data_IF_418495002151
#
_entry.id   IF_418495002151
#
_cell.length_a   1.000
_cell.length_b   1.000
_cell.length_c   1.000
_cell.angle_alpha   90.00
_cell.angle_beta   90.00
_cell.angle_gamma   90.00
#
_symmetry.space_group_name_H-M   'P 1'
#
loop_
_entity.id
_entity.type
_entity.pdbx_description
1 polymer ?
#
# COMPACT_ATOMS: atom_id res chain seq x y z
N UNK A 1 40.08 -0.58 -43.99
CA UNK A 1 38.87 -1.38 -43.58
C UNK A 1 38.65 -2.00 -42.59
N UNK A 2 39.84 -2.36 -42.08
CA UNK A 2 40.12 -3.46 -40.62
C UNK A 2 39.78 -1.98 -39.38
N UNK A 3 40.46 -1.13 -39.16
CA UNK A 3 40.74 -0.23 -38.38
C UNK A 3 38.81 0.14 -38.24
N UNK A 4 37.97 0.11 -38.82
CA UNK A 4 36.63 0.60 -39.06
C UNK A 4 36.06 0.03 -38.49
N UNK A 5 35.87 -1.35 -38.77
CA UNK A 5 35.41 -2.62 -38.22
C UNK A 5 35.76 -2.60 -36.89
N UNK A 6 37.18 -2.50 -36.40
CA UNK A 6 37.23 -2.62 -34.77
C UNK A 6 36.69 -1.34 -34.28
N UNK A 7 36.34 -0.18 -34.87
CA UNK A 7 35.31 0.78 -33.87
C UNK A 7 34.05 0.56 -33.87
N UNK A 8 33.54 0.04 -34.61
CA UNK A 8 32.28 -0.38 -34.67
C UNK A 8 32.02 -1.63 -33.71
N UNK A 9 33.40 -2.20 -33.68
CA UNK A 9 32.61 -3.74 -32.90
C UNK A 9 33.11 -3.30 -31.21
N UNK A 10 34.00 -2.30 -31.19
CA UNK A 10 33.54 -1.25 -29.44
C UNK A 10 32.91 -0.92 -29.18
N UNK A 11 32.38 -0.39 -30.03
CA UNK A 11 30.84 0.72 -29.98
C UNK A 11 29.28 -0.79 -29.45
N UNK A 12 29.62 -1.47 -30.07
CA UNK A 12 28.52 -2.12 -30.38
C UNK A 12 28.80 -3.56 -29.05
N UNK A 13 29.53 -3.53 -28.43
CA UNK A 13 29.75 -3.93 -27.63
C UNK A 13 29.80 -3.44 -25.88
N UNK A 14 29.97 -2.11 -26.13
CA UNK A 14 30.21 -1.19 -24.99
C UNK A 14 28.09 -0.79 -25.10
N UNK A 15 27.14 -0.65 -25.71
CA UNK A 15 26.42 -0.55 -25.86
C UNK A 15 25.42 -1.53 -25.79
N UNK A 16 26.04 -2.80 -25.94
CA UNK A 16 25.41 -3.86 -25.56
C UNK A 16 25.73 -4.27 -23.92
N UNK A 17 27.10 -3.91 -23.58
CA UNK A 17 27.43 -4.25 -21.97
C UNK A 17 25.85 -2.94 -21.14
N UNK A 18 25.90 -2.00 -21.62
CA UNK A 18 24.91 -0.74 -20.76
C UNK A 18 23.63 -1.19 -21.05
N UNK A 19 23.14 -1.50 -21.92
CA UNK A 19 21.47 -2.34 -22.50
C UNK A 19 21.55 -3.12 -21.11
N UNK A 20 22.19 -4.41 -21.18
CA UNK A 20 22.45 -5.45 -20.07
C UNK A 20 22.16 -4.82 -18.95
N UNK A 21 23.54 -3.85 -18.29
CA UNK A 21 23.11 -3.62 -16.65
C UNK A 21 21.70 -3.02 -16.83
N UNK A 22 21.23 -2.15 -17.79
CA UNK A 22 20.11 -1.53 -17.74
C UNK A 22 18.75 -2.45 -17.23
N UNK A 23 18.59 -3.60 -18.27
CA UNK A 23 17.90 -4.47 -18.04
C UNK A 23 17.87 -5.43 -16.54
N UNK A 24 19.25 -5.66 -16.27
CA UNK A 24 19.48 -6.05 -15.31
C UNK A 24 18.72 -5.21 -14.14
N UNK A 25 18.62 -3.92 -13.68
CA UNK A 25 18.42 -3.12 -12.90
C UNK A 25 17.07 -2.94 -12.74
N UNK A 26 16.00 -3.05 -13.82
CA UNK A 26 14.84 -3.06 -13.99
C UNK A 26 14.35 -4.26 -13.68
N UNK A 27 14.75 -5.20 -14.03
CA UNK A 27 14.60 -6.57 -13.82
C UNK A 27 14.47 -6.90 -12.28
N UNK A 28 15.54 -6.31 -11.70
CA UNK A 28 15.74 -5.92 -10.25
C UNK A 28 14.41 -5.68 -9.47
N UNK A 29 13.95 -4.78 -10.29
CA UNK A 29 13.28 -3.23 -10.06
C UNK A 29 11.80 -4.31 -9.36
N UNK A 30 11.60 -4.56 -10.73
CA UNK A 30 10.50 -5.60 -10.78
C UNK A 30 10.04 -6.68 -10.47
N UNK A 31 11.30 -7.51 -10.09
CA UNK A 31 11.38 -8.82 -8.95
C UNK A 31 11.06 -8.46 -7.66
N UNK A 32 11.69 -7.38 -7.15
CA UNK A 32 11.90 -7.17 -5.51
C UNK A 32 10.36 -7.49 -5.26
N UNK A 33 10.31 -8.67 -4.00
CA UNK A 33 9.37 -8.84 -3.47
C UNK A 33 8.68 -7.59 -2.60
N UNK A 34 7.39 -8.17 -2.78
CA UNK A 34 6.54 -6.47 -2.26
C UNK A 34 6.35 -7.28 -0.54
N UNK A 35 7.45 -6.24 0.14
CA UNK A 35 7.55 -6.79 1.56
C UNK A 35 5.90 -5.75 2.44
N UNK A 36 5.09 -6.46 3.49
CA UNK A 36 4.31 -5.54 4.00
C UNK A 36 5.30 -5.03 5.22
N UNK A 37 5.19 -3.66 5.32
CA UNK A 37 5.87 -2.44 5.90
C UNK A 37 4.94 -2.37 7.76
N UNK A 38 5.17 -3.37 8.35
CA UNK A 38 5.10 -3.18 10.00
C UNK A 38 5.22 -1.48 10.76
N UNK A 39 6.17 -1.01 10.46
CA UNK A 39 6.95 0.16 10.90
C UNK A 39 5.98 1.09 10.29
N UNK A 40 5.69 2.34 10.80
CA UNK A 40 5.08 3.77 10.91
C UNK A 40 5.93 4.37 9.66
N UNK A 41 7.08 4.45 10.27
CA UNK A 41 8.17 5.40 9.76
C UNK A 41 8.40 5.29 8.25
N UNK A 42 8.44 3.66 7.93
CA UNK A 42 8.86 3.28 6.37
C UNK A 42 7.27 3.45 5.71
N UNK A 43 6.08 3.94 6.78
CA UNK A 43 4.95 4.19 5.78
C UNK A 43 4.27 4.97 5.89
N UNK A 44 5.16 6.17 6.56
CA UNK A 44 5.09 7.92 6.21
C UNK A 44 5.48 8.40 5.40
N UNK A 45 5.87 7.77 4.59
CA UNK A 45 6.74 8.13 3.01
C UNK A 45 5.70 8.05 2.31
N UNK A 46 4.24 7.75 2.39
CA UNK A 46 3.63 7.08 1.60
C UNK A 46 1.89 7.45 1.48
N UNK A 47 1.66 7.81 2.92
CA UNK A 47 0.39 7.77 3.11
C UNK A 47 0.64 9.17 3.72
N UNK A 48 -0.32 10.34 4.41
CA UNK A 48 -0.65 11.46 4.77
C UNK A 48 -0.02 11.00 6.10
N UNK A 49 1.39 11.69 6.84
CA UNK A 49 1.75 11.30 7.79
C UNK A 49 1.13 10.75 9.34
N UNK A 50 -0.09 12.21 9.33
CA UNK A 50 -0.72 12.01 10.34
C UNK A 50 -1.53 10.46 10.08
N UNK A 51 -2.09 9.82 9.37
CA UNK A 51 -3.25 9.24 9.22
C UNK A 51 -2.23 7.43 9.00
N UNK A 52 -1.55 7.54 8.99
CA UNK A 52 -0.31 6.20 8.97
C UNK A 52 -0.08 6.26 10.65
N UNK A 53 0.88 7.25 10.73
CA UNK A 53 1.18 6.96 12.45
C UNK A 53 0.21 6.66 13.46
N UNK A 54 -1.10 7.49 13.32
CA UNK A 54 -2.06 7.24 14.29
C UNK A 54 -2.90 5.92 14.07
N UNK A 55 -3.04 6.16 13.13
CA UNK A 55 -3.94 4.47 11.97
C UNK A 55 -3.19 3.23 12.44
N UNK A 56 -1.93 3.00 12.50
CA UNK A 56 -0.93 1.61 12.46
C UNK A 56 -0.66 1.64 14.16
N UNK A 57 -0.59 3.10 14.92
CA UNK A 57 -0.04 2.38 16.49
C UNK A 57 -1.83 2.23 17.28
N UNK A 58 -2.45 3.02 17.24
CA UNK A 58 -3.78 2.92 17.65
C UNK A 58 -4.88 2.37 17.41
N UNK A 59 -5.46 1.51 18.74
CA UNK A 59 -6.26 0.35 18.59
C UNK A 59 -7.82 1.12 18.52
N UNK A 60 -8.77 1.90 17.37
CA UNK A 60 -9.51 2.74 17.41
C UNK A 60 -10.35 2.81 16.48
N UNK A 61 -12.00 3.28 16.28
CA UNK A 61 -12.50 3.30 14.97
C UNK A 61 -12.36 4.05 14.31
N UNK A 62 -11.77 3.44 12.98
CA UNK A 62 -11.66 4.46 11.46
C UNK A 62 -12.79 4.05 10.64
N UNK A 63 -12.97 4.88 9.84
CA UNK A 63 -13.80 4.81 8.24
C UNK A 63 -13.07 4.93 7.70
N UNK A 64 -12.86 4.07 6.10
CA UNK A 64 -11.77 3.99 5.62
C UNK A 64 -12.92 4.45 4.00
N UNK A 65 -13.15 5.50 3.46
CA UNK A 65 -13.88 5.95 2.22
C UNK A 65 -13.42 5.17 1.14
N UNK A 66 -14.07 4.71 0.18
CA UNK A 66 -13.88 4.11 -1.15
C UNK A 66 -14.58 4.65 -2.21
N UNK A 67 -13.42 4.57 -3.08
CA UNK A 67 -14.33 5.16 -5.18
C UNK A 67 -16.35 5.16 -4.65
N UNK A 68 -16.20 3.52 -4.59
CA UNK A 68 -17.54 2.95 -4.81
C UNK A 68 -18.63 4.03 -3.27
N UNK A 69 -18.34 4.47 -2.88
CA UNK A 69 -18.93 4.83 -1.71
C UNK A 69 -19.03 4.19 -0.20
N UNK A 70 -18.89 3.04 -0.14
CA UNK A 70 -18.61 2.72 0.85
C UNK A 70 -17.95 2.95 1.71
N UNK A 71 -17.97 2.38 2.94
CA UNK A 71 -16.62 2.82 4.27
C UNK A 71 -16.31 1.48 4.56
N UNK A 72 -15.28 1.46 4.81
CA UNK A 72 -14.70 0.37 5.37
C UNK A 72 -14.31 0.41 6.74
N UNK A 73 -14.75 -0.12 8.03
CA UNK A 73 -14.44 0.09 9.55
C UNK A 73 -13.58 -0.68 10.04
N UNK A 74 -12.45 0.15 10.36
CA UNK A 74 -11.46 -0.83 10.79
C UNK A 74 -11.03 -0.24 12.36
N UNK A 75 -10.33 -1.20 12.96
CA UNK A 75 -9.79 -0.71 13.89
C UNK A 75 -8.26 -0.06 14.12
N UNK A 76 -7.42 -0.43 13.31
CA UNK A 76 -6.30 0.00 12.81
C UNK A 76 -5.89 -0.99 11.72
N UNK A 77 -4.83 -0.25 10.89
CA UNK A 77 -3.73 -0.73 9.81
C UNK A 77 -2.55 -1.48 10.29
N UNK A 78 -2.65 -2.82 9.99
CA UNK A 78 -1.71 -3.63 10.30
C UNK A 78 -0.21 -3.66 9.63
N UNK A 79 -0.32 -3.63 8.34
CA UNK A 79 0.91 -2.96 7.53
C UNK A 79 0.64 -2.73 6.38
N UNK A 80 1.66 -1.59 6.04
CA UNK A 80 1.67 -1.30 4.46
C UNK A 80 2.50 -1.93 3.84
N UNK A 81 2.39 -2.00 2.32
CA UNK A 81 2.84 -2.67 1.35
C UNK A 81 4.17 -1.66 1.11
N UNK A 82 5.69 -2.10 0.82
CA UNK A 82 6.38 -1.58 0.55
C UNK A 82 6.60 -0.53 -0.85
N UNK A 83 5.54 -1.40 -1.60
CA UNK A 83 5.20 -0.23 -3.33
C UNK A 83 4.36 0.51 -2.98
N UNK A 84 3.29 0.79 -1.75
CA UNK A 84 2.27 1.74 -1.49
C UNK A 84 0.88 1.04 -1.90
N UNK A 85 0.95 0.14 -2.50
CA UNK A 85 -0.12 -0.55 -3.11
C UNK A 85 -1.38 -1.18 -2.58
N UNK A 86 -1.07 -1.32 -1.16
CA UNK A 86 -1.72 -2.73 -0.35
C UNK A 86 -1.44 -2.20 1.24
N UNK A 87 -2.97 -2.86 1.89
CA UNK A 87 -2.32 -2.37 3.34
C UNK A 87 -2.97 -3.48 3.51
N UNK A 88 -2.71 -3.91 5.17
CA UNK A 88 -3.71 -5.11 5.49
C UNK A 88 -4.39 -4.17 6.91
N UNK A 89 -5.52 -4.72 7.24
CA UNK A 89 -6.25 -4.10 8.08
C UNK A 89 -7.02 -4.98 9.28
N UNK A 90 -7.16 -4.10 10.42
CA UNK A 90 -8.03 -5.15 11.53
C UNK A 90 -9.28 -4.69 11.03
N UNK A 91 -10.19 -4.99 10.53
CA UNK A 91 -11.83 -5.07 10.69
C UNK A 91 -12.54 -4.53 11.86
N UNK A 92 -13.37 -3.80 11.80
CA UNK A 92 -14.29 -3.63 13.14
C UNK A 92 -15.23 -4.36 13.06
N UNK A 93 -15.92 -5.19 13.96
CA UNK A 93 -17.41 -5.88 13.94
C UNK A 93 -18.07 -5.00 13.65
N UNK A 94 -19.75 -4.83 13.32
CA UNK A 94 -20.98 -4.51 13.63
C UNK A 94 -20.87 -3.93 15.00
N UNK A 95 -20.91 -4.64 15.61
CA UNK A 95 -21.27 -4.09 17.30
C UNK A 95 -20.64 -3.23 17.81
N UNK A 96 -19.17 -3.29 17.04
CA UNK A 96 -18.07 -1.91 17.27
C UNK A 96 -18.40 -0.31 16.73
N UNK A 97 -18.83 -0.66 15.57
CA UNK A 97 -19.09 0.64 14.65
C UNK A 97 -20.78 0.77 14.35
N UNK A 98 -21.86 0.50 15.53
CA UNK A 98 -23.13 0.84 14.76
C UNK A 98 -23.17 2.29 14.24
N UNK A 99 -22.40 3.27 14.54
CA UNK A 99 -23.15 4.54 14.58
C UNK A 99 -22.14 4.80 13.10
N UNK A 100 -21.43 4.09 12.33
CA UNK A 100 -20.41 4.49 11.06
C UNK A 100 -21.38 4.59 10.08
N UNK A 101 -22.56 3.34 9.86
CA UNK A 101 -24.03 3.41 9.13
C UNK A 101 -24.64 5.14 8.51
N UNK A 102 -24.35 6.26 9.47
CA UNK A 102 -24.83 7.55 9.04
C UNK A 102 -24.09 7.98 8.00
N UNK A 103 -22.73 7.24 7.53
CA UNK A 103 -21.81 8.36 6.93
C UNK A 103 -22.00 7.17 5.15
N UNK A 104 -22.49 5.87 5.20
CA UNK A 104 -23.02 4.98 4.17
C UNK A 104 -23.11 4.11 4.18
N UNK A 105 -23.18 3.29 3.51
CA UNK A 105 -23.24 1.45 3.52
C UNK A 105 -21.56 1.05 3.92
N UNK A 106 -21.66 -0.03 4.67
CA UNK A 106 -20.38 0.36 5.46
C UNK A 106 -20.28 -1.75 5.27
N UNK A 107 -19.00 -2.13 5.21
CA UNK A 107 -18.09 -2.94 5.28
C UNK A 107 -17.21 -3.43 6.44
N UNK A 108 -18.25 -4.45 7.35
CA UNK A 108 -17.59 -4.65 8.53
C UNK A 108 -17.05 -6.44 8.82
N UNK A 109 -16.27 -6.70 9.60
CA UNK A 109 -16.01 -8.14 9.83
C UNK A 109 -17.32 -8.78 9.73
N UNK A 110 -17.23 -10.10 9.21
CA UNK A 110 -18.37 -10.89 9.30
C UNK A 110 -18.51 -11.79 11.11
N UNK A 111 -17.31 -11.90 11.55
CA UNK A 111 -17.16 -12.58 12.56
C UNK A 111 -16.17 -12.02 13.51
N UNK A 112 -16.42 -12.23 15.05
CA UNK A 112 -15.24 -11.36 15.97
C UNK A 112 -13.90 -11.98 15.34
N UNK A 113 -13.62 -13.56 14.93
CA UNK A 113 -12.79 -14.12 15.28
C UNK A 113 -11.92 -13.85 13.02
N UNK A 114 -12.80 -13.23 12.67
CA UNK A 114 -12.85 -13.26 10.92
C UNK A 114 -12.24 -11.63 10.87
N UNK A 115 -11.78 -10.76 11.41
CA UNK A 115 -11.28 -9.06 11.04
C UNK A 115 -10.06 -9.02 10.17
N UNK A 116 -9.54 -9.85 9.69
CA UNK A 116 -8.03 -9.84 8.41
C UNK A 116 -8.67 -9.51 7.31
N UNK A 117 -8.10 -8.31 6.60
CA UNK A 117 -8.30 -8.09 5.20
C UNK A 117 -7.15 -7.16 4.57
N UNK A 118 -7.43 -7.49 3.62
CA UNK A 118 -6.46 -6.62 2.53
C UNK A 118 -6.95 -5.79 1.90
N UNK A 119 -6.59 -4.23 1.56
CA UNK A 119 -7.13 -3.14 0.81
C UNK A 119 -6.55 -2.43 0.02
N UNK A 120 -6.93 -2.47 -1.09
CA UNK A 120 -5.97 -1.26 -2.21
C UNK A 120 -6.28 -0.18 -1.68
N UNK A 121 -4.66 0.43 -1.74
CA UNK A 121 -4.82 2.22 -1.21
C UNK A 121 -5.41 3.33 -2.23
N UNK A 122 -5.30 2.72 -3.40
CA UNK A 122 -6.14 3.99 -4.43
C UNK A 122 -7.29 3.48 -4.87
N UNK A 123 -7.80 2.88 -4.03
CA UNK A 123 -9.72 2.64 -4.09
C UNK A 123 -10.14 3.58 -2.80
N UNK A 124 -9.21 4.31 -1.66
CA UNK A 124 -9.73 5.20 -0.94
C UNK A 124 -9.81 6.56 -0.64
N UNK A 125 -10.88 6.89 -1.06
CA UNK A 125 -10.50 8.18 -1.06
C UNK A 125 -10.54 9.65 0.28
N UNK A 126 -11.04 8.86 1.00
CA UNK A 126 -10.93 9.47 2.46
C UNK A 126 -11.01 8.66 3.49
N UNK A 127 -10.45 9.54 4.67
CA UNK A 127 -10.08 8.60 6.52
C UNK A 127 -11.44 9.67 7.37
N UNK A 128 -11.89 8.70 8.17
CA UNK A 128 -12.38 9.53 9.32
C UNK A 128 -12.23 8.58 10.28
N UNK A 129 -12.57 9.77 11.57
CA UNK A 129 -12.27 9.70 13.15
C UNK A 129 -13.66 9.12 13.07
N UNK A 130 -13.99 7.70 13.64
CA UNK A 130 -15.12 7.14 14.03
C UNK A 130 -15.84 7.37 15.43
N UNK A 131 -14.68 7.34 16.17
CA UNK A 131 -15.23 7.06 17.67
C UNK A 131 -14.72 8.81 18.30
N UNK A 132 -16.08 9.14 19.11
CA UNK A 132 -16.44 10.39 19.79
C UNK A 132 -15.80 9.84 21.51
N UNK A 133 -15.53 10.96 22.00
CA UNK A 133 -14.72 11.08 23.41
C UNK A 133 -16.09 11.22 24.32
#
# INVERSE_FOLDING_TARGET
MEMLGLIIGVIGGLTGIASAFFSWKEWQKTNRKIAMLTDSGGASEVLPAWYTSRMMTDHWLFGLVTTGGQIVVINRIKSVSDNSEWMDVELATKDESSSAAIYGPVVHAVADDRRVASLQIRNIVAALDLASS
#
